data_IF_668177610607
#
_entry.id   IF_668177610607
#
_cell.length_a   1.000
_cell.length_b   1.000
_cell.length_c   1.000
_cell.angle_alpha   90.00
_cell.angle_beta   90.00
_cell.angle_gamma   90.00
#
_symmetry.space_group_name_H-M   'P 1'
#
loop_
_entity.id
_entity.type
_entity.pdbx_description
1 polymer ?
#
# COMPACT_ATOMS: atom_id res chain seq x y z
N UNK A 1 -6.67 -13.14 20.02
CA UNK A 1 -6.32 -11.47 20.69
C UNK A 1 -5.19 -11.16 21.91
N UNK A 2 -5.96 -11.46 23.00
CA UNK A 2 -5.61 -11.17 24.65
C UNK A 2 -4.05 -12.00 24.42
N UNK A 3 -4.05 -12.99 23.77
CA UNK A 3 -2.86 -13.60 23.90
C UNK A 3 -1.12 -12.92 23.30
N UNK A 4 -1.82 -12.16 22.14
CA UNK A 4 -0.68 -11.60 21.56
C UNK A 4 -0.68 -9.87 22.75
N UNK A 5 -2.06 -9.57 22.69
CA UNK A 5 -1.83 -8.57 23.63
C UNK A 5 -1.58 -7.60 25.23
N UNK A 6 -0.91 -8.90 25.69
CA UNK A 6 -0.36 -9.47 27.11
C UNK A 6 1.35 -8.77 26.29
N UNK A 7 1.79 -9.23 25.43
CA UNK A 7 3.31 -8.88 24.73
C UNK A 7 3.73 -7.58 25.10
N UNK A 8 4.57 -7.37 25.62
CA UNK A 8 4.79 -5.47 26.04
C UNK A 8 5.23 -5.09 24.88
N UNK A 9 5.90 -5.78 23.93
CA UNK A 9 6.16 -5.42 22.40
C UNK A 9 4.97 -4.79 21.72
N UNK A 10 3.67 -5.39 21.50
CA UNK A 10 2.73 -5.51 20.93
C UNK A 10 1.43 -4.30 21.51
N UNK A 11 1.39 -3.71 20.96
CA UNK A 11 0.49 -2.47 20.91
C UNK A 11 -0.99 -2.33 20.55
N UNK A 12 -0.77 -3.39 19.08
CA UNK A 12 -2.54 -3.28 18.75
C UNK A 12 -2.66 -4.70 18.27
N UNK A 13 -3.66 -5.57 18.03
CA UNK A 13 -3.69 -6.86 17.66
C UNK A 13 -5.00 -6.59 17.00
N UNK A 14 -5.06 -6.97 15.85
CA UNK A 14 -6.15 -7.00 14.70
C UNK A 14 -6.64 -7.98 14.87
N UNK A 15 -8.05 -8.58 14.85
CA UNK A 15 -8.66 -9.66 14.19
C UNK A 15 -8.89 -9.90 12.51
N UNK A 16 -9.49 -11.43 12.32
CA UNK A 16 -9.94 -11.54 10.89
C UNK A 16 -10.95 -11.23 11.09
N UNK A 17 -11.87 -10.58 10.13
CA UNK A 17 -13.01 -9.95 9.56
C UNK A 17 -13.69 -11.02 7.91
N UNK A 18 -14.86 -11.40 8.42
CA UNK A 18 -15.64 -12.41 7.46
C UNK A 18 -16.92 -11.62 7.11
N UNK A 19 -17.64 -11.92 6.12
CA UNK A 19 -19.29 -12.08 5.71
C UNK A 19 -19.58 -13.23 5.73
N UNK A 20 -20.84 -12.80 6.20
CA UNK A 20 -21.83 -14.76 6.90
C UNK A 20 -21.71 -15.71 5.37
N UNK A 21 -21.13 -15.30 4.59
CA UNK A 21 -21.03 -16.01 3.14
C UNK A 21 -19.45 -16.85 3.00
N UNK A 22 -18.62 -16.42 4.26
CA UNK A 22 -17.56 -16.93 4.16
C UNK A 22 -16.30 -16.36 3.44
N UNK A 23 -16.68 -14.89 2.96
CA UNK A 23 -16.10 -14.54 2.20
C UNK A 23 -15.13 -13.64 3.07
N UNK A 24 -13.67 -13.29 2.57
CA UNK A 24 -13.08 -11.98 3.65
C UNK A 24 -13.34 -10.75 3.67
N UNK A 25 -13.52 -10.35 4.64
CA UNK A 25 -14.07 -8.83 4.40
C UNK A 25 -12.87 -8.24 4.87
N UNK A 26 -11.84 -8.32 6.16
CA UNK A 26 -10.58 -7.99 6.26
C UNK A 26 -9.45 -8.98 7.21
N UNK A 27 -8.20 -8.91 6.33
CA UNK A 27 -7.40 -9.60 7.06
C UNK A 27 -5.84 -9.02 6.88
N UNK A 28 -6.07 -7.79 7.57
CA UNK A 28 -4.52 -7.08 7.81
C UNK A 28 -4.75 -6.07 6.42
N UNK A 29 -4.00 -4.57 6.55
CA UNK A 29 -4.04 -3.48 5.18
C UNK A 29 -2.25 -3.86 4.63
N UNK A 30 -1.93 -4.00 3.59
CA UNK A 30 -0.97 -3.37 3.20
C UNK A 30 -1.05 -2.15 2.72
N UNK A 31 0.20 -1.23 2.72
CA UNK A 31 0.01 0.32 2.46
C UNK A 31 0.25 0.43 0.41
N UNK A 32 -0.09 1.55 0.74
CA UNK A 32 0.49 2.11 -1.03
C UNK A 32 -0.06 0.58 -2.04
N UNK A 33 -0.89 -0.65 -1.41
CA UNK A 33 -1.79 -1.52 -2.31
C UNK A 33 -3.11 -1.04 -3.27
N UNK A 34 -2.92 -0.93 -4.27
CA UNK A 34 -3.82 -0.96 -5.28
C UNK A 34 -3.68 0.83 -5.74
N UNK A 35 -2.64 1.32 -5.35
CA UNK A 35 -1.99 2.88 -5.40
C UNK A 35 -2.79 3.83 -4.64
N UNK A 36 -3.81 3.45 -3.54
CA UNK A 36 -4.00 4.12 -2.21
C UNK A 36 -3.27 4.16 -1.24
N UNK A 37 -3.60 4.87 0.03
CA UNK A 37 -2.81 4.93 1.32
C UNK A 37 -3.34 3.18 1.51
N UNK A 38 -3.97 2.69 1.76
CA UNK A 38 -3.77 0.87 1.51
C UNK A 38 -4.78 0.05 0.99
N UNK A 39 -4.60 -0.97 1.07
CA UNK A 39 -5.21 -1.92 0.34
C UNK A 39 -5.35 -3.49 1.15
N UNK A 40 -6.44 -3.97 1.02
CA UNK A 40 -6.93 -4.96 1.80
C UNK A 40 -6.81 -6.01 1.10
N UNK A 41 -5.51 -7.29 0.99
CA UNK A 41 -4.72 -8.33 0.06
C UNK A 41 -5.63 -9.41 -0.14
N UNK A 42 -6.72 -9.42 1.00
CA UNK A 42 -7.32 -10.58 0.90
C UNK A 42 -8.56 -10.86 0.78
N UNK A 43 -9.16 -9.30 0.63
CA UNK A 43 -10.69 -8.60 0.44
C UNK A 43 -11.42 -9.80 -0.67
N UNK A 44 -12.65 -10.37 -0.23
CA UNK A 44 -13.20 -11.11 -1.21
C UNK A 44 -12.67 -12.54 -1.48
N UNK A 45 -11.65 -12.75 -0.97
CA UNK A 45 -11.11 -14.30 -0.90
C UNK A 45 -12.10 -15.44 -0.40
N UNK A 46 -12.08 -16.47 -0.29
CA UNK A 46 -12.93 -17.78 0.42
C UNK A 46 -12.21 -17.71 1.68
N UNK A 47 -12.21 -17.44 2.83
CA UNK A 47 -11.67 -17.89 3.55
C UNK A 47 -10.97 -19.28 4.36
N UNK A 48 -11.01 -20.41 3.16
CA UNK A 48 -10.86 -21.85 2.99
C UNK A 48 -9.28 -21.68 2.33
N UNK A 49 -9.30 -20.15 1.27
CA UNK A 49 -8.40 -20.37 0.77
C UNK A 49 -7.12 -20.01 1.67
N UNK A 50 -5.73 -21.00 1.79
CA UNK A 50 -4.72 -20.60 2.07
C UNK A 50 -4.12 -19.02 1.66
N UNK A 51 -4.01 -19.23 0.70
CA UNK A 51 -3.99 -17.36 0.15
C UNK A 51 -1.99 -17.66 0.22
N UNK A 52 -1.22 -16.33 -0.08
CA UNK A 52 -0.24 -16.24 -0.27
C UNK A 52 0.66 -17.31 0.86
N UNK A 53 1.53 -18.07 0.29
CA UNK A 53 1.95 -18.96 1.71
C UNK A 53 1.72 -19.52 2.76
N UNK A 54 0.49 -19.60 2.67
CA UNK A 54 -0.49 -19.91 4.04
C UNK A 54 -0.54 -18.90 5.00
N UNK A 55 -0.55 -17.29 4.54
CA UNK A 55 -0.48 -16.40 5.31
C UNK A 55 -1.40 -16.13 6.12
N UNK A 56 -3.15 -16.21 5.41
CA UNK A 56 -4.63 -16.11 5.84
C UNK A 56 -4.69 -16.95 6.96
N UNK A 57 -3.97 -17.77 7.16
CA UNK A 57 -3.75 -18.95 8.18
C UNK A 57 -3.05 -18.99 9.53
N UNK A 58 -2.20 -17.95 9.73
CA UNK A 58 -0.79 -17.19 10.44
C UNK A 58 -1.02 -16.08 10.74
N UNK A 59 -1.08 -15.55 12.00
CA UNK A 59 -0.27 -14.94 13.27
C UNK A 59 0.86 -13.67 12.24
N UNK A 60 0.59 -12.71 11.85
CA UNK A 60 1.59 -11.61 11.33
C UNK A 60 1.46 -10.35 11.97
N UNK A 61 2.70 -9.64 11.39
CA UNK A 61 3.18 -8.27 11.77
C UNK A 61 2.63 -7.51 10.41
N UNK A 62 2.16 -6.64 10.61
CA UNK A 62 0.97 -5.51 9.67
C UNK A 62 1.55 -4.48 10.07
N UNK A 63 1.69 -3.15 8.83
CA UNK A 63 1.69 -1.86 9.42
C UNK A 63 0.59 -1.67 10.00
N UNK A 64 -0.52 -1.76 9.47
CA UNK A 64 -2.16 -1.43 9.99
C UNK A 64 -2.79 -2.30 9.82
N UNK A 65 -4.11 -2.49 11.18
CA UNK A 65 -5.24 -3.50 10.62
C UNK A 65 -6.77 -2.59 11.17
N UNK A 66 -7.71 -2.78 10.62
CA UNK A 66 -9.05 -2.36 10.92
C UNK A 66 -9.39 -1.91 12.38
N UNK A 67 -9.63 -0.74 12.42
CA UNK A 67 -10.51 -0.17 13.74
C UNK A 67 -11.65 -0.97 14.16
N UNK A 68 -12.47 -2.00 13.42
CA UNK A 68 -13.73 -2.42 13.68
C UNK A 68 -13.24 -3.62 14.60
N UNK A 69 -12.55 -4.08 14.21
CA UNK A 69 -12.00 -5.43 15.02
C UNK A 69 -10.47 -5.64 15.85
N UNK A 70 -9.92 -4.56 16.94
CA UNK A 70 -8.95 -4.92 17.43
C UNK A 70 -9.01 -4.48 18.75
N UNK A 71 -7.81 -5.13 19.27
CA UNK A 71 -7.51 -4.61 20.86
C UNK A 71 -6.77 -3.72 20.92
N UNK A 72 -6.45 -2.78 22.08
CA UNK A 72 -5.10 -1.84 21.97
C UNK A 72 -5.21 -1.80 23.25
N UNK A 73 -3.86 -1.27 23.84
CA UNK A 73 -3.60 -0.66 24.91
C UNK A 73 -4.06 0.34 25.65
N UNK A 74 -4.62 0.77 27.07
CA UNK A 74 -5.39 1.65 27.07
C UNK A 74 -4.06 2.99 27.33
N UNK A 75 -2.75 2.96 27.49
CA UNK A 75 -1.87 3.65 28.02
C UNK A 75 -1.63 4.36 26.35
N UNK A 76 -0.98 3.15 25.67
CA UNK A 76 -0.77 3.34 24.45
C UNK A 76 -1.96 4.22 23.40
N UNK A 77 -3.30 4.25 23.59
CA UNK A 77 -4.44 4.56 22.89
C UNK A 77 -4.59 6.43 23.57
N UNK A 78 -3.93 6.50 24.84
CA UNK A 78 -3.90 7.80 25.33
C UNK A 78 -2.77 8.27 24.75
N UNK A 79 -1.55 7.36 24.62
CA UNK A 79 -0.48 8.34 24.17
C UNK A 79 -0.29 8.98 22.83
N UNK A 80 -1.26 8.38 21.53
CA UNK A 80 -1.25 8.94 20.61
C UNK A 80 -2.90 9.91 20.48
N UNK A 81 -3.41 10.02 21.34
CA UNK A 81 -4.60 10.58 21.53
C UNK A 81 -5.76 9.99 20.97
N UNK A 82 -6.15 8.97 20.78
CA UNK A 82 -7.02 7.85 19.79
C UNK A 82 -7.06 8.12 19.01
N UNK A 83 -8.22 7.90 18.26
CA UNK A 83 -8.68 8.29 16.66
C UNK A 83 -8.47 9.82 16.08
N UNK A 84 -8.09 10.45 14.68
CA UNK A 84 -7.83 11.58 14.34
C UNK A 84 -9.85 11.65 13.45
N UNK A 85 -10.50 12.95 14.17
CA UNK A 85 -11.87 12.46 13.89
C UNK A 85 -11.77 14.00 12.75
N UNK A 86 -10.65 14.26 11.92
CA UNK A 86 -10.80 14.96 11.02
C UNK A 86 -10.79 13.82 9.52
N UNK A 87 -10.20 12.26 10.19
CA UNK A 87 -10.50 11.42 8.84
C UNK A 87 -11.76 10.25 9.23
N UNK A 88 -12.39 10.43 8.46
CA UNK A 88 -13.56 9.02 8.69
C UNK A 88 -12.79 7.86 7.74
N UNK A 89 -12.07 7.50 6.87
CA UNK A 89 -12.10 6.67 5.97
C UNK A 89 -10.79 5.54 6.33
N UNK A 90 -9.99 6.99 6.96
CA UNK A 90 -8.29 6.04 7.06
C UNK A 90 -7.73 6.93 8.49
N UNK A 91 -8.56 6.62 9.38
CA UNK A 91 -8.62 7.02 11.04
C UNK A 91 -8.07 5.75 11.39
N UNK A 92 -8.32 4.45 11.61
CA UNK A 92 -7.48 3.59 11.27
C UNK A 92 -6.35 3.37 11.23
N UNK A 93 -6.12 3.41 10.28
CA UNK A 93 -4.72 3.09 9.50
C UNK A 93 -3.82 4.35 9.98
N UNK A 94 -3.94 5.51 10.18
CA UNK A 94 -3.48 6.87 10.83
C UNK A 94 -2.88 6.72 12.04
N UNK A 95 -4.09 5.85 13.01
CA UNK A 95 -3.59 5.56 14.55
C UNK A 95 -2.73 4.48 14.32
N UNK A 96 -2.53 3.12 13.58
CA UNK A 96 -1.82 2.25 14.04
C UNK A 96 -0.28 2.97 13.23
N UNK A 97 -0.66 3.34 12.17
CA UNK A 97 0.73 4.35 12.06
C UNK A 97 1.62 5.09 12.84
N UNK A 98 0.50 5.91 13.53
CA UNK A 98 0.93 6.74 14.72
C UNK A 98 1.52 5.71 16.30
N UNK A 99 0.79 5.07 16.12
CA UNK A 99 1.02 3.69 17.16
C UNK A 99 2.82 2.83 16.81
N UNK A 100 2.77 2.81 15.43
CA UNK A 100 3.79 2.05 15.14
C UNK A 100 5.07 3.28 15.44
N UNK A 101 5.10 4.53 15.11
CA UNK A 101 6.07 5.28 15.82
C UNK A 101 6.61 5.08 16.87
N UNK A 102 5.27 5.12 17.97
CA UNK A 102 6.06 4.66 19.12
C UNK A 102 6.73 3.48 19.52
N UNK A 103 7.00 2.35 18.46
CA UNK A 103 7.97 0.97 18.65
C UNK A 103 7.13 0.11 19.28
N UNK A 104 5.84 0.26 18.67
CA UNK A 104 5.03 -0.66 19.12
C UNK A 104 4.71 -1.26 17.87
N UNK A 105 4.62 -3.03 18.46
CA UNK A 105 3.75 -4.04 16.68
C UNK A 105 2.81 -4.10 17.25
N UNK A 106 2.07 -3.84 15.38
CA UNK A 106 0.60 -4.17 15.30
C UNK A 106 0.72 -5.41 14.67
N UNK A 107 -0.15 -6.55 15.27
CA UNK A 107 -0.01 -7.69 15.21
C UNK A 107 -1.72 -8.10 14.52
N UNK A 108 -1.56 -8.86 13.20
CA UNK A 108 -2.99 -9.37 12.59
C UNK A 108 -2.82 -11.18 13.22
N UNK A 109 -4.09 -11.92 13.99
CA UNK A 109 -4.29 -12.84 14.40
C UNK A 109 -5.78 -13.77 13.76
N UNK A 110 -5.75 -14.61 13.10
CA UNK A 110 -6.78 -15.01 12.33
C UNK A 110 -7.55 -16.25 13.10
N UNK A 111 -7.08 -16.46 14.70
CA UNK A 111 -7.87 -16.96 15.50
C UNK A 111 -8.73 -16.54 16.34
N UNK A 112 -9.02 -15.22 16.02
CA UNK A 112 -10.45 -14.06 17.02
C UNK A 112 -11.08 -13.88 15.22
N UNK A 113 -11.76 -14.05 15.29
CA UNK A 113 -12.78 -14.05 13.92
C UNK A 113 -14.41 -13.16 14.21
N UNK A 114 -14.42 -11.90 13.91
CA UNK A 114 -15.63 -11.59 13.76
C UNK A 114 -16.96 -11.54 12.72
N UNK A 115 -18.02 -11.75 12.83
CA UNK A 115 -18.47 -11.81 11.27
C UNK A 115 -19.15 -10.74 11.08
N UNK A 116 -19.05 -9.90 10.13
CA UNK A 116 -19.88 -8.86 9.64
C UNK A 116 -20.59 -9.26 8.73
N UNK A 117 -22.13 -8.33 8.75
CA UNK A 117 -22.92 -8.02 7.27
C UNK A 117 -22.26 -7.78 6.65
N UNK A 118 -22.87 -7.57 5.25
CA UNK A 118 -22.47 -6.92 4.26
C UNK A 118 -22.94 -5.36 4.36
N UNK A 119 -22.50 -4.52 4.57
CA UNK A 119 -22.76 -3.23 4.54
C UNK A 119 -23.63 -2.64 3.11
N UNK A 120 -24.55 -2.49 3.35
CA UNK A 120 -24.95 -1.40 1.91
C UNK A 120 -24.16 -0.29 1.71
N UNK A 121 -23.09 -0.25 0.41
CA UNK A 121 -21.93 0.49 0.17
C UNK A 121 -22.79 2.03 1.33
N UNK A 122 -21.75 2.14 1.97
CA UNK A 122 -21.96 3.79 2.54
C UNK A 122 -21.94 4.55 1.84
N UNK A 123 -23.15 5.59 1.30
CA UNK A 123 -23.94 6.68 0.44
C UNK A 123 -22.03 7.29 0.14
N UNK A 124 -22.12 7.16 -1.33
CA UNK A 124 -20.88 7.39 -1.67
C UNK A 124 -20.37 8.91 -1.23
N UNK A 125 -19.21 8.43 -0.22
CA UNK A 125 -18.58 9.86 0.40
C UNK A 125 -18.13 10.67 -0.43
N UNK A 126 -18.60 11.90 -0.46
CA UNK A 126 -18.45 12.79 -1.85
C UNK A 126 -16.77 12.73 -2.08
N UNK A 127 -16.29 12.30 -3.47
CA UNK A 127 -14.86 12.31 -4.24
C UNK A 127 -14.09 13.64 -3.76
N UNK A 128 -14.83 14.92 -3.10
CA UNK A 128 -13.85 16.01 -2.55
C UNK A 128 -13.73 15.80 -1.56
N UNK A 129 -14.34 14.83 -0.58
CA UNK A 129 -13.78 14.75 0.33
C UNK A 129 -12.76 13.49 0.77
N UNK A 130 -12.61 12.50 -0.01
CA UNK A 130 -12.02 11.02 -0.20
C UNK A 130 -10.53 11.53 -0.40
N UNK A 131 -10.34 12.16 -1.79
CA UNK A 131 -9.36 13.66 -1.73
C UNK A 131 -8.81 14.41 -1.06
N UNK A 132 -9.49 14.89 0.05
CA UNK A 132 -8.99 15.45 1.09
C UNK A 132 -8.41 14.86 1.90
N UNK A 133 -8.72 13.63 2.27
CA UNK A 133 -8.63 12.81 3.22
C UNK A 133 -7.16 11.82 2.99
N UNK A 134 -7.03 11.51 1.57
CA UNK A 134 -5.95 11.03 1.07
C UNK A 134 -4.55 11.79 0.80
N UNK A 135 -4.65 13.22 0.36
CA UNK A 135 -4.14 14.23 0.99
C UNK A 135 -3.64 14.62 2.12
N UNK A 136 -4.25 14.58 3.23
CA UNK A 136 -4.17 14.14 4.62
C UNK A 136 -3.18 13.26 4.41
N UNK A 137 -3.29 11.71 4.46
CA UNK A 137 -2.52 10.65 4.52
C UNK A 137 -1.26 10.55 3.63
N UNK A 138 -1.03 11.11 2.66
CA UNK A 138 -0.03 10.84 1.71
C UNK A 138 0.98 12.50 2.54
N UNK A 139 0.59 13.67 3.06
CA UNK A 139 1.17 14.34 3.76
C UNK A 139 1.99 13.97 4.73
N UNK A 140 0.95 12.78 5.63
CA UNK A 140 1.65 12.54 6.96
C UNK A 140 2.74 11.49 6.62
N UNK A 141 2.18 10.54 5.79
CA UNK A 141 2.67 8.91 5.46
C UNK A 141 3.51 8.75 4.25
N UNK A 142 3.50 9.39 3.33
CA UNK A 142 3.94 8.57 2.02
C UNK A 142 5.02 8.24 2.14
N UNK A 143 5.63 8.35 3.16
CA UNK A 143 7.29 7.28 3.19
C UNK A 143 6.67 6.44 3.32
N UNK A 144 6.27 6.05 4.44
CA UNK A 144 5.83 4.28 4.78
C UNK A 144 4.88 3.80 3.61
N UNK A 145 3.97 4.44 3.47
CA UNK A 145 3.03 4.32 2.59
C UNK A 145 3.52 3.55 1.50
N UNK A 146 4.68 4.50 0.58
CA UNK A 146 5.39 3.75 -0.15
C UNK A 146 6.50 2.68 0.20
N UNK A 147 6.74 2.64 1.38
CA UNK A 147 7.68 1.83 2.00
C UNK A 147 7.07 0.68 2.89
N UNK A 148 6.21 0.24 3.14
CA UNK A 148 5.63 -0.39 3.95
C UNK A 148 6.66 -1.44 4.77
N UNK A 149 7.27 -1.24 6.01
CA UNK A 149 8.22 -2.27 6.90
C UNK A 149 7.86 -4.19 6.71
N UNK A 150 6.44 -3.82 6.85
CA UNK A 150 5.64 -5.28 6.76
C UNK A 150 5.48 -6.22 5.46
N UNK A 151 5.62 -5.44 4.27
CA UNK A 151 5.11 -5.64 2.84
C UNK A 151 6.61 -6.05 2.07
N UNK A 152 7.16 -6.78 1.59
CA UNK A 152 8.08 -6.68 0.77
C UNK A 152 8.22 -6.25 -0.20
N UNK A 153 9.22 -5.23 -0.43
CA UNK A 153 10.01 -3.83 -1.49
C UNK A 153 9.96 -5.49 -2.74
N UNK A 154 10.08 -6.50 -3.17
CA UNK A 154 9.65 -6.50 -4.23
C UNK A 154 8.56 -7.48 -4.39
N UNK A 155 7.56 -7.18 -4.14
CA UNK A 155 6.11 -7.66 -4.58
C UNK A 155 5.30 -6.57 -5.41
N UNK A 156 4.87 -6.54 -5.88
CA UNK A 156 4.13 -5.40 -6.36
C UNK A 156 2.69 -4.78 -5.37
N UNK A 157 2.86 -3.35 -6.02
CA UNK A 157 1.37 -2.66 -5.35
C UNK A 157 0.32 -2.52 -5.69
N UNK A 158 0.38 -3.35 -7.23
CA UNK A 158 -0.72 -3.32 -8.05
C UNK A 158 -1.78 -4.75 -7.83
N UNK A 159 -0.67 -5.72 -7.71
CA UNK A 159 -1.42 -7.05 -7.26
C UNK A 159 -1.00 -7.67 -5.95
N UNK A 160 -1.80 -7.97 -5.23
CA UNK A 160 -1.51 -8.40 -4.09
C UNK A 160 -0.23 -9.72 -3.73
N UNK A 161 0.43 -9.48 -3.40
CA UNK A 161 1.78 -10.73 -3.38
C UNK A 161 2.15 -10.95 -4.80
N UNK A 162 1.59 -10.56 -5.91
CA UNK A 162 2.60 -10.55 -7.52
C UNK A 162 3.71 -10.08 -7.47
N UNK A 163 4.79 -10.77 -7.89
CA UNK A 163 5.67 -10.16 -8.20
C UNK A 163 6.21 -9.13 -9.08
N UNK A 164 6.56 -7.81 -8.46
CA UNK A 164 6.59 -6.44 -9.42
C UNK A 164 7.60 -7.12 -10.98
N UNK A 165 7.06 -6.93 -11.73
CA UNK A 165 7.42 -7.39 -13.06
C UNK A 165 8.55 -6.37 -13.68
N UNK A 166 9.33 -6.80 -13.91
CA UNK A 166 10.66 -5.24 -14.57
C UNK A 166 11.95 -6.04 -13.49
N UNK A 167 12.95 -6.44 -14.00
CA UNK A 167 14.32 -7.05 -13.28
C UNK A 167 14.94 -5.89 -12.54
N UNK A 168 14.50 -4.53 -13.30
CA UNK A 168 15.40 -2.86 -12.00
C UNK A 168 14.38 -2.86 -11.37
N UNK A 169 13.11 -3.10 -11.45
CA UNK A 169 12.40 -2.79 -9.85
C UNK A 169 13.07 -3.16 -8.81
N UNK A 170 13.03 -4.43 -8.56
CA UNK A 170 13.32 -5.72 -7.26
C UNK A 170 14.71 -5.33 -6.78
N UNK A 171 15.67 -5.26 -7.01
CA UNK A 171 17.39 -5.27 -7.02
C UNK A 171 18.04 -3.90 -7.28
N UNK A 172 18.01 -3.07 -6.44
CA UNK A 172 19.11 -2.17 -6.38
C UNK A 172 20.21 -2.60 -5.99
N UNK A 173 21.06 -3.02 -5.92
CA UNK A 173 21.65 -3.74 -4.92
C UNK A 173 22.63 -2.55 -3.87
N UNK A 174 22.93 -1.47 -4.91
CA UNK A 174 23.10 -0.50 -4.57
C UNK A 174 22.57 0.96 -3.84
N UNK A 175 22.37 1.31 -2.57
CA UNK A 175 21.98 2.26 -1.79
C UNK A 175 22.22 3.81 -2.64
N UNK A 176 23.26 3.72 -3.22
CA UNK A 176 23.38 4.71 -4.25
C UNK A 176 23.23 5.12 -5.60
N UNK A 177 22.83 5.77 -6.32
CA UNK A 177 23.09 5.57 -7.91
C UNK A 177 24.16 6.52 -8.78
N UNK A 178 24.73 6.03 -9.14
CA UNK A 178 25.86 6.93 -10.12
C UNK A 178 25.27 7.93 -10.71
N UNK A 179 24.43 7.30 -11.32
CA UNK A 179 23.70 7.82 -12.67
C UNK A 179 22.45 8.15 -12.08
N UNK A 180 21.79 9.34 -12.92
CA UNK A 180 20.28 10.16 -12.83
C UNK A 180 19.16 8.61 -13.38
N UNK A 181 18.46 8.77 -12.57
CA UNK A 181 17.11 7.67 -12.80
C UNK A 181 16.51 8.39 -13.47
N UNK A 182 15.60 8.13 -14.46
CA UNK A 182 14.51 8.39 -15.43
C UNK A 182 13.18 7.62 -15.30
N UNK A 183 12.36 8.00 -15.26
CA UNK A 183 11.48 7.31 -15.71
C UNK A 183 10.37 7.88 -16.41
N UNK A 184 10.60 7.23 -17.72
CA UNK A 184 9.69 7.69 -18.90
C UNK A 184 8.22 6.43 -18.86
N UNK A 185 6.96 7.94 -19.35
CA UNK A 185 5.83 7.00 -18.88
C UNK A 185 4.95 7.52 -20.30
N UNK A 186 4.84 6.28 -21.41
CA UNK A 186 4.67 6.78 -22.65
C UNK A 186 3.67 5.91 -23.18
N UNK A 187 2.36 5.40 -22.09
CA UNK A 187 0.88 4.89 -22.73
C UNK A 187 1.12 3.54 -23.51
N UNK A 188 0.62 3.23 -24.20
CA UNK A 188 0.56 2.23 -25.20
C UNK A 188 1.43 2.14 -26.10
N UNK A 189 2.75 1.36 -26.79
CA UNK A 189 3.87 1.40 -27.65
C UNK A 189 3.22 1.55 -28.88
N UNK A 190 2.63 3.23 -29.54
CA UNK A 190 2.50 3.38 -31.08
C UNK A 190 4.07 4.28 -31.15
N UNK A 191 4.13 3.99 -32.83
CA UNK A 191 5.52 4.13 -33.41
C UNK A 191 5.73 5.53 -33.21
N UNK A 192 4.90 6.44 -32.91
CA UNK A 192 5.28 7.58 -32.47
C UNK A 192 6.22 7.79 -31.11
N UNK A 193 5.54 7.45 -30.16
CA UNK A 193 6.44 6.84 -28.79
C UNK A 193 7.67 6.55 -28.75
N UNK A 194 7.82 5.28 -29.63
CA UNK A 194 9.05 4.34 -29.96
C UNK A 194 9.81 5.15 -29.85
N UNK A 195 10.04 6.03 -30.91
CA UNK A 195 11.20 7.11 -31.80
C UNK A 195 11.28 8.44 -30.62
N UNK A 196 10.23 9.14 -30.01
CA UNK A 196 10.95 9.90 -29.15
C UNK A 196 11.62 9.63 -27.89
N UNK A 197 10.68 8.47 -27.18
CA UNK A 197 10.93 8.66 -26.05
C UNK A 197 11.99 6.99 -25.84
N UNK A 198 10.91 6.04 -26.25
CA UNK A 198 11.71 4.52 -25.85
C UNK A 198 13.16 4.78 -26.45
N UNK A 199 13.35 4.73 -27.55
CA UNK A 199 14.32 4.63 -28.22
C UNK A 199 15.65 5.47 -27.79
N UNK A 200 15.17 7.00 -27.45
CA UNK A 200 16.39 7.67 -26.62
C UNK A 200 16.63 6.95 -25.29
N UNK A 201 15.78 6.42 -24.62
CA UNK A 201 15.59 6.17 -23.42
C UNK A 201 16.61 4.72 -22.89
N UNK A 202 16.23 4.13 -24.39
CA UNK A 202 17.15 2.68 -24.43
C UNK A 202 18.33 2.91 -24.42
N UNK A 203 18.65 3.93 -25.55
CA UNK A 203 19.85 4.36 -26.46
C UNK A 203 20.96 4.85 -25.12
N UNK A 204 20.44 5.81 -24.37
CA UNK A 204 20.85 6.60 -23.26
C UNK A 204 21.36 5.05 -21.95
N UNK A 205 20.32 4.45 -21.85
CA UNK A 205 20.31 3.64 -20.58
C UNK A 205 21.43 2.56 -21.02
N UNK A 206 21.44 1.96 -22.52
CA UNK A 206 22.64 1.21 -23.01
C UNK A 206 23.85 1.74 -23.06
N UNK A 207 23.90 2.91 -23.49
CA UNK A 207 25.17 3.33 -23.17
C UNK A 207 25.56 3.75 -21.57
N UNK A 208 25.24 3.57 -20.42
CA UNK A 208 25.28 3.91 -19.17
C UNK A 208 25.16 5.11 -18.65
N UNK A 209 24.27 6.27 -19.45
CA UNK A 209 24.56 7.73 -19.42
C UNK A 209 23.23 7.71 -18.27
N UNK A 210 22.15 6.83 -18.09
CA UNK A 210 20.71 7.15 -17.51
C UNK A 210 20.66 6.09 -16.85
N UNK A 211 19.74 5.77 -15.54
CA UNK A 211 19.11 4.47 -15.59
C UNK A 211 17.57 4.73 -15.02
N UNK A 212 16.73 3.53 -15.50
CA UNK A 212 15.11 3.91 -15.01
C UNK A 212 14.62 2.70 -15.64
N UNK A 213 13.00 2.84 -15.85
CA UNK A 213 12.06 1.87 -16.57
C UNK A 213 11.52 2.46 -17.05
N UNK A 214 11.07 2.31 -18.25
CA UNK A 214 9.41 3.16 -19.04
C UNK A 214 8.55 2.11 -18.37
N UNK A 215 7.57 3.01 -18.44
CA UNK A 215 6.23 3.12 -17.82
C UNK A 215 5.11 2.97 -19.19
N UNK A 216 4.50 1.98 -19.09
CA UNK A 216 2.50 2.08 -20.13
C UNK A 216 1.84 2.76 -19.54
N UNK A 217 1.79 2.90 -18.45
CA UNK A 217 0.49 3.69 -17.39
C UNK A 217 1.06 5.07 -16.39
N UNK A 218 0.30 5.87 -15.94
CA UNK A 218 0.73 6.67 -15.17
C UNK A 218 0.86 5.62 -13.79
N UNK A 219 2.44 5.89 -12.61
CA UNK A 219 2.22 5.64 -11.41
C UNK A 219 1.26 6.00 -10.53
N UNK A 220 1.12 4.96 -9.95
CA UNK A 220 0.42 5.85 -8.37
C UNK A 220 1.73 6.46 -7.48
N UNK A 221 1.17 7.41 -6.80
CA UNK A 221 2.41 8.03 -5.95
C UNK A 221 3.18 7.20 -4.94
N UNK A 222 2.59 6.38 -4.31
CA UNK A 222 3.36 5.24 -3.38
C UNK A 222 4.65 4.97 -4.58
N UNK A 223 3.86 3.98 -5.83
CA UNK A 223 5.44 4.02 -6.65
C UNK A 223 6.21 4.50 -7.19
N UNK A 224 5.89 6.01 -8.05
CA UNK A 224 6.58 6.73 -8.01
C UNK A 224 7.50 7.31 -6.86
N UNK A 225 7.19 7.31 -5.22
CA UNK A 225 7.94 7.79 -4.10
C UNK A 225 8.71 6.51 -3.75
N UNK A 226 8.29 5.19 -3.65
CA UNK A 226 9.14 4.03 -4.03
C UNK A 226 9.94 3.63 -4.82
N UNK A 227 10.51 4.07 -6.13
CA UNK A 227 11.21 3.84 -6.94
C UNK A 227 11.97 5.09 -7.13
N UNK A 228 11.92 6.12 -6.50
CA UNK A 228 12.50 7.35 -6.38
C UNK A 228 13.41 8.14 -7.26
N UNK A 229 12.41 8.48 -8.90
CA UNK A 229 13.13 8.88 -9.92
C UNK A 229 13.73 10.20 -9.90
N UNK A 230 14.73 10.30 -10.30
CA UNK A 230 15.31 11.88 -10.21
C UNK A 230 14.42 12.69 -11.19
N UNK A 231 14.27 12.50 -12.42
CA UNK A 231 13.07 12.65 -13.77
C UNK A 231 12.22 12.42 -14.30
N UNK A 232 10.84 12.60 -14.01
CA UNK A 232 9.73 11.56 -14.72
C UNK A 232 9.23 12.25 -16.23
N UNK A 233 9.58 11.55 -17.04
CA UNK A 233 9.11 12.01 -18.62
C UNK A 233 7.97 12.08 -18.93
N UNK A 234 6.60 12.82 -19.13
CA UNK A 234 5.21 12.22 -19.53
C UNK A 234 5.26 12.65 -20.92
N UNK A 235 4.87 11.86 -22.00
CA UNK A 235 4.87 11.89 -23.37
C UNK A 235 3.55 11.85 -23.62
N UNK A 236 1.98 11.34 -23.03
CA UNK A 236 0.90 11.93 -23.62
C UNK A 236 -0.31 11.21 -22.05
N UNK A 237 -0.76 12.37 -21.98
CA UNK A 237 -1.95 11.91 -20.50
C UNK A 237 -3.23 11.85 -21.90
N UNK A 238 -3.51 10.37 -22.35
CA UNK A 238 -4.71 9.72 -22.28
C UNK A 238 -5.53 9.57 -21.52
N UNK A 239 -6.43 10.65 -20.26
CA UNK A 239 -7.14 9.98 -19.67
C UNK A 239 -8.85 11.03 -19.75
N UNK A 240 -9.97 10.72 -19.41
CA UNK A 240 -10.43 10.92 -19.34
C UNK A 240 -11.02 12.43 -18.55
N UNK A 241 -9.93 12.87 -17.47
CA UNK A 241 -9.78 13.61 -16.91
C UNK A 241 -9.14 14.88 -17.54
N UNK A 242 -8.76 14.69 -18.27
CA UNK A 242 -8.18 16.18 -18.69
C UNK A 242 -8.97 16.69 -20.47
N UNK A 243 -9.77 15.96 -20.54
CA UNK A 243 -10.71 17.36 -21.26
C UNK A 243 -11.71 17.61 -20.56
#
# INVERSE_FOLDING_TARGET
MLNHAQRPEVAIVGGKQRYANNLIRHAGYVLGLKGGIAGEPFYGTDDSNNGYLSRLHADQNYSAVSGDFMLVREDICYAVNGFDADLACYDDIDFCLRVGQLGGLVVWTPYACSCRQPEQPLSDMPASQSEKEENIMFERWLMQVSQDPDYNKNLSLTMPFGLQNGDQHNWLPLCWHPLPVVMPVTGEPERINAYRVTEPFTSLRDAVVIEGKLMTSLPTLPEVTRYNPDVIVIEQQTGADFN
#
